data_IF_240739579971
#
_entry.id   IF_240739579971
#
_cell.length_a   1.000
_cell.length_b   1.000
_cell.length_c   1.000
_cell.angle_alpha   90.00
_cell.angle_beta   90.00
_cell.angle_gamma   90.00
#
_symmetry.space_group_name_H-M   'P 1'
#
loop_
_entity.id
_entity.type
_entity.pdbx_description
1 polymer ?
#
# COMPACT_ATOMS: atom_id res chain seq x y z
N UNK A 1 -10.63 -36.32 17.73
CA UNK A 1 -11.22 -36.02 16.71
C UNK A 1 -11.89 -34.77 17.35
N UNK A 2 -11.97 -34.58 18.37
CA UNK A 2 -12.88 -32.96 19.46
C UNK A 2 -12.06 -31.99 19.19
N UNK A 3 -10.55 -31.71 19.21
CA UNK A 3 -9.37 -30.92 19.39
C UNK A 3 -9.48 -30.79 17.75
N UNK A 4 -9.25 -31.84 16.63
CA UNK A 4 -9.45 -31.49 15.31
C UNK A 4 -10.81 -30.49 14.90
N UNK A 5 -12.12 -30.48 15.38
CA UNK A 5 -13.41 -30.16 15.16
C UNK A 5 -13.19 -28.40 15.86
N UNK A 6 -12.59 -28.50 16.90
CA UNK A 6 -12.48 -27.02 17.16
C UNK A 6 -11.31 -26.55 17.14
N UNK A 7 -9.98 -26.81 16.41
CA UNK A 7 -9.29 -26.30 15.63
C UNK A 7 -9.93 -25.36 14.20
N UNK A 8 -10.68 -26.24 13.47
CA UNK A 8 -11.02 -26.50 12.49
C UNK A 8 -12.72 -25.21 12.37
N UNK A 9 -12.90 -25.27 13.48
CA UNK A 9 -13.89 -24.25 14.43
C UNK A 9 -13.57 -22.51 14.37
N UNK A 10 -12.22 -22.69 14.79
CA UNK A 10 -11.35 -21.60 15.47
C UNK A 10 -10.39 -21.00 14.11
N UNK A 11 -10.15 -21.90 13.18
CA UNK A 11 -9.35 -21.48 11.78
C UNK A 11 -10.38 -20.79 10.84
N UNK A 12 -11.19 -21.26 10.65
CA UNK A 12 -12.43 -20.74 10.20
C UNK A 12 -11.98 -21.61 8.19
N UNK A 13 -13.16 -22.22 7.54
CA UNK A 13 -12.88 -23.45 6.52
C UNK A 13 -11.97 -22.15 5.10
N UNK A 14 -12.15 -20.90 5.26
CA UNK A 14 -11.28 -19.99 4.21
C UNK A 14 -9.76 -20.13 4.70
N UNK A 15 -9.39 -19.59 5.91
CA UNK A 15 -8.13 -19.75 5.93
C UNK A 15 -6.99 -21.40 6.02
N UNK A 16 -8.10 -22.29 6.73
CA UNK A 16 -7.53 -23.93 6.38
C UNK A 16 -6.80 -24.03 4.53
N UNK A 17 -8.26 -23.91 3.84
CA UNK A 17 -7.99 -23.71 2.51
C UNK A 17 -6.67 -23.26 1.78
N UNK A 18 -6.48 -21.93 2.06
CA UNK A 18 -5.14 -21.18 2.10
C UNK A 18 -4.06 -21.43 2.36
N UNK A 19 -4.08 -22.15 3.85
CA UNK A 19 -2.95 -22.63 4.23
C UNK A 19 -2.56 -24.29 3.94
N UNK A 20 -3.48 -25.17 2.86
CA UNK A 20 -3.58 -26.12 2.37
C UNK A 20 -2.69 -25.84 1.31
N UNK A 21 -3.19 -24.85 0.55
CA UNK A 21 -2.99 -24.28 -1.01
C UNK A 21 -1.38 -23.83 -0.73
N UNK A 22 -1.04 -23.37 0.21
CA UNK A 22 0.44 -23.13 0.34
C UNK A 22 1.58 -23.89 0.68
N UNK A 23 1.05 -24.90 1.67
CA UNK A 23 1.71 -26.17 2.11
C UNK A 23 1.89 -26.71 0.73
N UNK A 24 0.55 -27.21 -0.21
CA UNK A 24 1.23 -27.45 -1.51
C UNK A 24 1.73 -26.76 -2.65
N UNK A 25 2.07 -25.84 -2.31
CA UNK A 25 3.18 -24.78 -3.22
C UNK A 25 4.46 -25.08 -2.50
N UNK A 26 4.72 -24.76 -1.37
CA UNK A 26 5.62 -25.23 -0.61
C UNK A 26 6.22 -26.56 -0.70
N UNK A 27 5.74 -27.81 -0.72
CA UNK A 27 6.07 -28.97 -1.07
C UNK A 27 6.48 -28.96 -2.62
N UNK A 28 5.84 -28.36 -3.69
CA UNK A 28 6.14 -28.61 -5.18
C UNK A 28 7.66 -27.43 -5.42
N UNK A 29 8.01 -26.71 -4.55
CA UNK A 29 9.70 -26.35 -4.43
C UNK A 29 10.02 -27.16 -4.16
N UNK A 30 10.33 -28.16 -3.29
CA UNK A 30 11.29 -29.17 -2.83
C UNK A 30 11.42 -30.01 -4.33
N UNK A 31 10.09 -29.99 -4.72
CA UNK A 31 9.74 -31.47 -5.59
C UNK A 31 10.67 -31.32 -7.10
N UNK A 32 10.76 -29.43 -7.29
CA UNK A 32 10.62 -29.19 -8.55
C UNK A 32 13.01 -28.48 -7.96
N UNK A 33 13.24 -29.11 -7.39
CA UNK A 33 14.51 -28.59 -6.99
C UNK A 33 14.90 -27.19 -6.85
N UNK A 34 13.66 -26.60 -6.63
CA UNK A 34 13.82 -24.67 -6.73
C UNK A 34 14.81 -24.33 -5.49
N UNK A 35 15.80 -23.36 -5.77
CA UNK A 35 16.23 -22.83 -4.37
C UNK A 35 15.14 -22.18 -3.46
N UNK A 36 15.11 -22.75 -2.19
CA UNK A 36 13.95 -22.90 -1.37
C UNK A 36 14.44 -21.59 -0.03
N UNK A 37 15.86 -21.48 -0.46
CA UNK A 37 16.13 -20.02 0.37
C UNK A 37 15.66 -18.85 -0.41
N UNK A 38 16.12 -18.79 -1.53
CA UNK A 38 16.08 -17.42 -1.79
C UNK A 38 14.53 -17.17 -2.12
N UNK A 39 13.79 -18.46 -2.56
CA UNK A 39 12.02 -18.08 -2.60
C UNK A 39 11.82 -17.98 -1.18
N UNK A 40 12.02 -18.10 -0.10
CA UNK A 40 11.75 -17.91 1.35
C UNK A 40 12.21 -16.48 1.56
N UNK A 41 13.76 -15.95 1.02
CA UNK A 41 13.84 -15.06 1.05
C UNK A 41 12.41 -13.51 -0.05
N UNK A 42 12.59 -14.29 -0.73
CA UNK A 42 11.51 -13.16 -1.54
C UNK A 42 10.12 -13.42 -0.90
N UNK A 43 9.55 -14.55 -0.91
CA UNK A 43 8.37 -14.39 0.06
C UNK A 43 8.27 -13.04 1.47
N UNK A 44 9.37 -13.19 2.07
CA UNK A 44 10.04 -12.23 3.24
C UNK A 44 9.96 -11.14 2.73
N UNK A 45 10.58 -10.82 1.64
CA UNK A 45 10.50 -9.14 1.29
C UNK A 45 8.98 -8.88 0.61
N UNK A 46 8.17 -9.72 -0.33
CA UNK A 46 6.86 -9.56 -0.22
C UNK A 46 5.70 -9.51 0.63
N UNK A 47 6.22 -10.08 1.42
CA UNK A 47 5.39 -10.37 3.01
C UNK A 47 5.31 -8.67 3.78
N UNK A 48 6.79 -8.05 3.78
CA UNK A 48 7.08 -6.88 4.00
C UNK A 48 6.32 -5.70 3.27
N UNK A 49 6.56 -5.83 2.27
CA UNK A 49 6.77 -4.34 0.96
C UNK A 49 4.92 -4.67 1.23
N UNK A 50 4.20 -5.76 1.03
CA UNK A 50 2.24 -5.64 0.82
C UNK A 50 1.56 -5.36 2.09
N UNK A 51 2.64 -5.74 3.50
CA UNK A 51 2.06 -5.35 4.72
C UNK A 51 2.21 -3.29 5.00
N UNK A 52 3.16 -2.76 3.82
CA UNK A 52 2.46 -1.14 4.33
C UNK A 52 1.34 -1.02 3.66
N UNK A 53 0.74 -1.67 2.75
CA UNK A 53 -0.20 -0.98 1.78
C UNK A 53 -1.38 -1.80 2.60
N UNK A 54 -1.32 -2.77 3.49
CA UNK A 54 -2.51 -3.06 4.91
C UNK A 54 -2.41 -1.84 5.85
N UNK A 55 -1.39 -1.81 5.76
CA UNK A 55 -1.11 -0.48 7.25
C UNK A 55 -1.91 1.16 6.67
N UNK A 56 -1.71 1.21 5.29
CA UNK A 56 -2.01 2.45 4.44
C UNK A 56 -3.45 1.99 4.69
N UNK A 57 -4.91 1.53 5.00
CA UNK A 57 -5.78 1.06 4.53
C UNK A 57 -6.58 1.19 6.04
N UNK A 58 -5.89 1.08 7.26
CA UNK A 58 -5.75 1.21 8.72
C UNK A 58 -6.84 2.53 8.39
N UNK A 59 -6.25 3.57 8.59
CA UNK A 59 -6.63 5.11 8.92
C UNK A 59 -8.09 5.25 8.47
N UNK A 60 -8.52 4.41 7.54
CA UNK A 60 -9.96 5.01 6.78
C UNK A 60 -10.80 4.12 7.40
N UNK A 61 -10.42 3.00 7.53
CA UNK A 61 -11.42 1.69 8.30
C UNK A 61 -11.98 2.37 9.18
N UNK A 62 -10.61 2.72 10.11
CA UNK A 62 -11.38 2.98 11.85
C UNK A 62 -12.42 4.57 11.42
N UNK A 63 -12.24 5.26 10.35
CA UNK A 63 -12.98 6.43 10.18
C UNK A 63 -14.63 5.95 9.78
N UNK A 64 -14.37 4.71 9.48
CA UNK A 64 -16.36 3.92 9.17
C UNK A 64 -16.50 4.04 7.80
N UNK A 65 -15.16 4.76 7.29
CA UNK A 65 -15.44 4.77 5.49
C UNK A 65 -15.40 2.96 4.84
N UNK A 66 -15.76 2.35 4.37
CA UNK A 66 -15.53 0.89 4.22
C UNK A 66 -14.20 0.97 3.47
N UNK A 67 -13.87 -0.47 3.61
CA UNK A 67 -12.80 -0.66 2.37
C UNK A 67 -11.95 -0.18 1.03
N UNK A 68 -13.14 0.83 1.05
CA UNK A 68 -12.94 1.19 -0.72
C UNK A 68 -12.27 2.50 -0.81
N UNK A 69 -10.78 2.43 -1.24
CA UNK A 69 -10.19 2.77 -2.19
C UNK A 69 -9.32 4.05 -2.02
N UNK A 70 -8.70 4.60 -1.38
CA UNK A 70 -7.96 5.53 -1.07
C UNK A 70 -6.60 5.12 -1.67
N UNK A 71 -6.36 3.82 -1.59
CA UNK A 71 -5.01 2.93 -1.35
C UNK A 71 -4.62 3.04 -2.70
N UNK A 72 -5.30 3.22 -4.12
CA UNK A 72 -4.96 3.27 -5.22
C UNK A 72 -4.71 4.64 -6.00
N UNK A 73 -5.36 5.57 -5.66
CA UNK A 73 -5.03 7.06 -5.56
C UNK A 73 -3.69 7.50 -4.81
N UNK A 74 -3.54 7.00 -3.83
CA UNK A 74 -2.01 7.55 -2.54
C UNK A 74 -1.07 6.60 -3.68
N UNK A 75 -1.48 5.10 -4.19
CA UNK A 75 -0.04 4.79 -4.92
C UNK A 75 0.25 5.25 -6.33
N UNK A 76 -0.81 6.11 -6.90
CA UNK A 76 -0.39 6.86 -8.16
C UNK A 76 0.55 8.08 -8.09
N UNK A 77 -0.27 8.43 -6.56
CA UNK A 77 0.08 9.85 -6.04
C UNK A 77 1.68 9.57 -5.97
N UNK A 78 1.94 8.77 -4.76
CA UNK A 78 3.44 7.91 -5.20
C UNK A 78 4.22 7.88 -6.41
N UNK A 79 3.25 7.37 -7.27
CA UNK A 79 4.39 6.87 -8.74
C UNK A 79 5.19 8.26 -8.90
N UNK A 80 3.76 9.15 -8.87
CA UNK A 80 4.02 10.24 -9.53
C UNK A 80 5.31 11.17 -9.11
N UNK A 81 4.97 11.23 -7.86
CA UNK A 81 6.47 11.48 -6.73
C UNK A 81 7.63 10.71 -7.31
N UNK A 82 7.58 9.21 -7.24
CA UNK A 82 8.80 8.58 -7.49
C UNK A 82 8.99 8.62 -8.83
N UNK A 83 8.75 8.89 -9.70
CA UNK A 83 9.03 9.62 -11.11
C UNK A 83 9.46 10.65 -11.12
N UNK A 84 9.07 11.66 -10.83
CA UNK A 84 9.71 12.93 -10.34
C UNK A 84 10.80 12.66 -9.75
N UNK A 85 10.80 12.03 -8.56
CA UNK A 85 12.45 11.74 -7.58
C UNK A 85 13.88 11.11 -8.67
N UNK A 86 13.45 10.63 -9.87
CA UNK A 86 14.01 9.68 -10.54
C UNK A 86 14.46 10.46 -11.29
N UNK A 87 13.84 11.82 -12.30
CA UNK A 87 13.80 12.31 -13.00
C UNK A 87 14.73 14.02 -12.68
N UNK A 88 14.63 13.84 -11.48
CA UNK A 88 15.48 15.03 -10.63
C UNK A 88 17.14 14.04 -11.05
N UNK A 89 17.22 12.91 -10.52
CA UNK A 89 18.54 12.38 -10.18
C UNK A 89 19.08 12.36 -8.94
N UNK A 90 18.13 12.20 -7.81
CA UNK A 90 18.05 11.75 -5.94
C UNK A 90 17.99 10.71 -6.00
N UNK A 91 19.68 10.28 -5.90
CA UNK A 91 19.85 9.10 -5.24
C UNK A 91 20.09 8.55 -3.97
N UNK A 92 20.05 7.41 -3.55
CA UNK A 92 19.60 6.52 -1.98
C UNK A 92 18.74 6.82 -1.58
N UNK A 93 18.69 7.17 -0.28
CA UNK A 93 18.02 7.01 1.03
C UNK A 93 17.21 8.74 0.61
N UNK A 94 17.93 10.27 0.13
CA UNK A 94 17.28 11.61 0.08
C UNK A 94 16.42 10.96 -1.00
N UNK A 95 16.85 10.35 -2.03
CA UNK A 95 15.29 10.40 -3.23
C UNK A 95 14.41 9.23 -2.80
N UNK A 96 14.12 8.63 -1.67
CA UNK A 96 13.31 8.07 -0.91
C UNK A 96 12.77 9.20 0.00
N UNK A 97 13.22 9.77 0.85
CA UNK A 97 12.50 10.71 1.39
C UNK A 97 11.79 11.77 0.61
N UNK A 98 12.97 12.31 -0.75
CA UNK A 98 12.04 13.30 -1.45
C UNK A 98 10.41 12.31 -2.13
N UNK A 99 10.75 11.45 -2.47
CA UNK A 99 9.57 10.93 -3.36
C UNK A 99 8.32 10.55 -2.54
N UNK A 100 8.72 10.71 -0.60
CA UNK A 100 7.42 10.25 0.23
C UNK A 100 7.14 11.49 0.37
N UNK A 101 7.89 12.85 0.82
CA UNK A 101 7.44 13.97 0.80
C UNK A 101 6.63 14.79 -0.24
N UNK A 102 7.22 14.38 -1.61
CA UNK A 102 6.23 15.24 -2.66
C UNK A 102 5.02 14.15 -2.58
N UNK A 103 5.39 12.81 -2.57
CA UNK A 103 4.04 12.15 -2.68
C UNK A 103 3.02 12.43 -1.87
N UNK A 104 3.44 12.88 -0.31
CA UNK A 104 2.53 13.13 0.95
C UNK A 104 1.57 14.31 -0.07
N UNK A 105 2.60 15.12 -0.45
CA UNK A 105 1.80 16.57 -0.82
C UNK A 105 0.62 16.11 -1.80
N UNK A 106 0.95 15.68 -2.87
CA UNK A 106 0.21 14.99 -3.90
C UNK A 106 -1.25 14.09 -3.26
N UNK A 107 -1.17 13.59 -2.39
CA UNK A 107 -1.57 12.40 -1.91
C UNK A 107 -2.67 13.23 -0.86
N UNK A 108 -2.06 14.40 0.07
CA UNK A 108 -3.04 15.20 0.55
C UNK A 108 -3.81 15.75 0.05
N UNK A 109 -3.90 16.49 -1.37
CA UNK A 109 -4.90 17.28 -2.29
C UNK A 109 -5.69 16.08 -2.61
N UNK A 110 -5.50 14.84 -3.69
CA UNK A 110 -6.08 14.14 -3.93
C UNK A 110 -7.17 13.48 -3.10
N UNK A 111 -6.72 13.14 -1.63
CA UNK A 111 -7.15 12.58 -0.82
C UNK A 111 -8.13 13.49 0.20
N UNK A 112 -8.22 14.99 0.33
CA UNK A 112 -8.97 16.07 0.19
C UNK A 112 -10.14 15.98 -0.51
N UNK A 113 -9.76 15.94 -1.73
CA UNK A 113 -10.51 16.27 -2.94
C UNK A 113 -11.60 14.85 -2.98
N UNK A 114 -11.22 13.63 -2.78
CA UNK A 114 -11.99 12.21 -2.78
C UNK A 114 -12.30 11.98 -1.26
N UNK A 115 -12.20 12.41 0.07
CA UNK A 115 -12.92 12.61 1.27
C UNK A 115 -13.83 13.16 1.51
N UNK A 116 -14.12 14.46 0.34
CA UNK A 116 -15.12 15.54 0.18
C UNK A 116 -16.53 14.44 -0.71
N UNK A 117 -15.60 14.12 -1.92
CA UNK A 117 -17.03 13.16 -2.72
C UNK A 117 -17.21 11.86 -2.20
N UNK A 118 -16.64 10.99 -1.19
CA UNK A 118 -17.50 10.14 0.26
C UNK A 118 -18.14 10.80 0.40
N UNK A 119 -18.17 11.54 1.27
CA UNK A 119 -19.07 12.52 2.47
C UNK A 119 -20.28 13.09 1.83
N UNK A 120 -19.87 13.24 0.50
CA UNK A 120 -21.63 13.53 -0.31
C UNK A 120 -22.18 12.20 -0.78
N UNK A 121 -21.81 11.09 -0.76
CA UNK A 121 -21.75 9.73 -1.55
C UNK A 121 -21.99 8.40 -0.66
N UNK A 122 -22.91 9.27 0.48
CA UNK A 122 -23.22 7.90 2.03
C UNK A 122 -24.07 7.00 1.73
N UNK A 123 -23.53 5.40 1.75
CA UNK A 123 -24.46 4.66 1.25
C UNK A 123 -24.07 3.91 -0.42
N UNK A 124 -23.64 4.84 -1.09
CA UNK A 124 -23.12 4.17 -2.42
C UNK A 124 -21.77 4.39 -2.58
N UNK A 125 -20.58 4.98 -2.00
CA UNK A 125 -18.81 4.81 -1.26
C UNK A 125 -18.51 3.73 -1.93
N UNK A 126 -18.90 2.62 -1.63
CA UNK A 126 -18.01 1.29 -2.11
C UNK A 126 -18.88 1.58 -3.83
N UNK A 127 -19.56 1.26 -4.56
CA UNK A 127 -19.52 1.31 -5.92
C UNK A 127 -18.90 2.58 -6.69
N UNK A 128 -19.06 3.92 -5.90
CA UNK A 128 -18.67 5.01 -6.50
C UNK A 128 -16.91 5.06 -6.36
N UNK A 129 -16.39 4.51 -5.15
CA UNK A 129 -15.09 4.23 -5.06
C UNK A 129 -14.57 3.52 -6.01
N UNK A 130 -14.89 2.39 -6.50
CA UNK A 130 -14.67 1.42 -7.33
C UNK A 130 -14.98 2.12 -9.07
N UNK A 131 -15.71 3.21 -8.77
CA UNK A 131 -15.61 3.22 -10.53
C UNK A 131 -14.70 4.22 -10.12
N UNK A 132 -14.28 5.05 -9.61
CA UNK A 132 -13.44 6.02 -9.21
C UNK A 132 -11.28 6.04 -9.75
N UNK A 133 -11.35 4.56 -8.93
CA UNK A 133 -10.14 4.01 -8.95
C UNK A 133 -9.85 3.45 -10.71
N UNK A 134 -10.96 2.72 -10.76
CA UNK A 134 -10.69 2.27 -12.27
C UNK A 134 -10.61 3.71 -13.37
N UNK A 135 -11.33 4.86 -13.46
CA UNK A 135 -11.51 5.92 -14.17
C UNK A 135 -10.20 6.86 -13.60
N UNK A 136 -9.91 6.86 -12.39
CA UNK A 136 -8.71 7.57 -12.12
C UNK A 136 -7.41 6.83 -12.64
N UNK A 137 -7.04 5.06 -12.78
CA UNK A 137 -5.74 4.43 -12.97
C UNK A 137 -5.89 5.15 -14.28
N UNK A 138 -7.14 4.37 -15.47
CA UNK A 138 -7.16 4.80 -16.75
C UNK A 138 -6.99 6.51 -17.07
N UNK A 139 -7.17 7.49 -16.34
CA UNK A 139 -6.99 8.57 -16.55
C UNK A 139 -5.21 9.15 -16.67
N UNK A 140 -4.51 7.91 -15.36
CA UNK A 140 -3.30 8.46 -15.39
C UNK A 140 -2.55 7.44 -16.79
N UNK A 141 -2.84 6.80 -16.36
CA UNK A 141 -2.70 5.75 -17.71
C UNK A 141 -2.32 7.02 -19.45
N UNK A 142 -3.30 7.92 -19.64
CA UNK A 142 -3.56 8.42 -20.72
C UNK A 142 -2.50 10.01 -20.19
N UNK A 143 -2.24 9.98 -18.81
CA UNK A 143 -1.22 11.03 -18.26
C UNK A 143 0.07 10.55 -18.57
N UNK A 144 0.81 9.60 -17.89
CA UNK A 144 1.86 8.49 -18.38
C UNK A 144 2.18 8.87 -20.28
N UNK A 145 1.55 8.91 -20.67
CA UNK A 145 1.62 9.07 -22.19
C UNK A 145 1.70 10.37 -22.84
N UNK A 146 1.16 11.53 -22.04
CA UNK A 146 0.85 12.67 -22.70
C UNK A 146 1.43 13.53 -21.81
N UNK A 147 2.54 13.41 -20.77
CA UNK A 147 3.07 13.91 -20.09
C UNK A 147 4.65 14.27 -20.76
N UNK A 148 5.18 15.68 -21.18
CA UNK A 148 5.84 16.21 -22.07
C UNK A 148 7.47 16.03 -21.42
N UNK A 149 7.25 16.25 -19.80
CA UNK A 149 8.43 16.73 -19.42
C UNK A 149 9.35 15.40 -18.41
N UNK A 150 9.31 14.59 -18.83
CA UNK A 150 10.33 13.63 -18.77
C UNK A 150 11.25 13.64 -19.80
N UNK A 151 12.71 13.58 -19.26
CA UNK A 151 13.50 14.34 -20.58
C UNK A 151 14.70 12.49 -20.21
N UNK A 152 14.59 11.58 -19.32
CA UNK A 152 15.59 11.04 -19.24
C UNK A 152 15.16 9.30 -19.79
N UNK A 153 16.11 9.25 -20.71
CA UNK A 153 15.95 7.71 -21.60
C UNK A 153 15.53 6.83 -21.18
N UNK A 154 15.92 6.14 -19.68
CA UNK A 154 15.11 5.32 -18.65
C UNK A 154 13.85 4.89 -18.51
N UNK A 155 13.46 6.53 -18.27
CA UNK A 155 12.21 6.55 -18.34
C UNK A 155 11.28 6.87 -19.18
N UNK A 156 11.74 7.45 -20.65
CA UNK A 156 11.19 7.41 -22.29
C UNK A 156 11.01 5.76 -22.35
N UNK A 157 10.13 5.51 -23.35
CA UNK A 157 10.07 4.66 -24.19
C UNK A 157 10.97 4.66 -25.08
N UNK A 158 11.94 3.59 -25.52
CA UNK A 158 12.67 3.65 -26.42
C UNK A 158 12.43 3.93 -28.25
N UNK A 159 11.13 3.56 -28.58
CA UNK A 159 10.26 4.24 -29.84
C UNK A 159 8.78 4.75 -29.08
N UNK A 160 9.05 5.98 -28.64
CA UNK A 160 7.89 6.85 -28.75
C UNK A 160 7.75 7.91 -27.85
N UNK A 161 6.86 8.84 -27.93
CA UNK A 161 6.32 9.75 -26.46
C UNK A 161 5.39 8.75 -25.40
N UNK A 162 6.39 8.71 -24.49
CA UNK A 162 5.50 8.37 -23.22
C UNK A 162 6.46 7.86 -22.25
N UNK A 163 5.65 7.34 -21.01
CA UNK A 163 6.25 6.95 -20.05
C UNK A 163 6.92 5.93 -20.14
N UNK A 164 7.43 4.47 -20.07
CA UNK A 164 7.60 2.77 -19.91
C UNK A 164 6.51 2.64 -18.91
N UNK A 165 6.25 1.07 -18.90
CA UNK A 165 5.43 0.54 -17.95
C UNK A 165 6.29 -0.10 -16.77
N UNK A 166 7.47 0.13 -16.87
CA UNK A 166 8.46 -0.59 -16.16
C UNK A 166 9.37 0.56 -15.74
N UNK A 167 9.96 1.35 -14.64
CA UNK A 167 11.05 1.61 -14.53
C UNK A 167 12.25 1.25 -13.43
N UNK A 168 13.37 0.94 -14.06
CA UNK A 168 14.02 0.24 -12.71
C UNK A 168 14.76 1.10 -12.19
N UNK A 169 14.89 1.05 -10.59
CA UNK A 169 15.43 2.06 -10.27
C UNK A 169 17.08 1.47 -9.88
N UNK A 170 17.40 1.30 -10.93
CA UNK A 170 18.91 1.19 -10.77
C UNK A 170 19.75 2.25 -10.78
N UNK A 171 20.88 2.15 -10.28
CA UNK A 171 21.31 3.63 -9.94
C UNK A 171 20.61 4.64 -9.38
N UNK A 172 19.45 4.35 -8.69
CA UNK A 172 19.17 5.74 -8.18
C UNK A 172 18.82 5.11 -6.24
N UNK A 173 18.29 4.17 -6.28
CA UNK A 173 17.93 4.00 -4.60
C UNK A 173 17.19 2.57 -4.60
N UNK A 174 17.69 1.66 -5.49
CA UNK A 174 17.44 0.23 -5.65
C UNK A 174 17.38 -0.17 -4.38
N UNK A 175 16.78 -1.43 -3.72
CA UNK A 175 17.21 -2.29 -2.70
C UNK A 175 17.71 -1.48 -1.32
N UNK A 176 17.93 -0.55 -1.30
CA UNK A 176 18.23 0.75 -0.22
C UNK A 176 17.90 0.28 1.18
N UNK A 177 16.69 -0.23 1.45
CA UNK A 177 15.69 -0.09 2.86
C UNK A 177 16.01 -2.00 2.96
N UNK A 178 16.09 -2.72 1.84
CA UNK A 178 16.20 -4.02 1.56
C UNK A 178 17.44 -4.34 1.80
N UNK A 179 18.63 -3.84 2.01
CA UNK A 179 19.95 -3.93 1.97
C UNK A 179 20.34 -3.37 3.62
N UNK A 180 19.52 -2.42 4.05
CA UNK A 180 20.04 -1.52 5.22
C UNK A 180 20.01 -2.97 5.94
N UNK A 181 20.73 -3.28 6.74
CA UNK A 181 21.20 -4.02 8.14
C UNK A 181 20.75 -5.78 7.79
N UNK A 182 20.65 -6.15 6.65
CA UNK A 182 20.29 -7.25 5.76
C UNK A 182 21.39 -8.34 6.60
N UNK A 183 20.53 -9.28 7.24
CA UNK A 183 21.18 -10.25 7.99
C UNK A 183 20.98 -11.74 7.40
N UNK A 184 21.99 -12.48 7.11
CA UNK A 184 21.84 -13.70 6.01
C UNK A 184 22.30 -14.69 7.24
N UNK A 185 21.78 -15.80 7.08
CA UNK A 185 21.38 -16.84 7.77
C UNK A 185 21.57 -17.95 6.66
N UNK A 186 22.36 -18.38 6.40
CA UNK A 186 22.80 -19.61 4.83
C UNK A 186 22.32 -19.06 3.49
N UNK A 187 21.28 -19.49 3.27
CA UNK A 187 20.98 -18.92 2.15
C UNK A 187 19.78 -18.45 1.91
N UNK A 188 19.43 -18.07 3.17
CA UNK A 188 18.46 -16.68 3.14
C UNK A 188 19.05 -15.61 4.15
N UNK A 189 17.86 -14.37 3.17
CA UNK A 189 18.57 -12.93 2.87
C UNK A 189 17.10 -12.20 4.10
N UNK A 190 17.23 -11.77 5.11
CA UNK A 190 16.28 -11.21 5.82
C UNK A 190 16.45 -10.03 5.74
N UNK A 191 15.59 -8.95 5.49
CA UNK A 191 15.33 -7.38 4.50
C UNK A 191 15.27 -7.12 6.49
N UNK A 192 16.05 -7.24 7.09
CA UNK A 192 15.50 -6.70 9.06
C UNK A 192 15.15 -5.08 8.57
N UNK A 193 16.12 -4.57 7.40
CA UNK A 193 15.45 -3.20 7.27
C UNK A 193 14.56 -2.31 7.01
N UNK A 194 13.72 -3.64 6.22
CA UNK A 194 12.46 -3.21 5.53
C UNK A 194 11.33 -3.31 6.79
N UNK A 195 11.71 -4.40 7.46
CA UNK A 195 10.72 -4.84 8.66
C UNK A 195 10.97 -4.09 10.15
N UNK A 196 12.03 -3.20 9.86
CA UNK A 196 12.52 -2.40 11.32
C UNK A 196 11.38 -0.94 10.35
N UNK A 197 11.29 -0.38 9.38
CA UNK A 197 10.86 0.53 8.80
C UNK A 197 9.11 -0.14 8.59
N UNK A 198 8.95 -1.05 8.74
CA UNK A 198 7.24 -1.19 8.70
C UNK A 198 7.22 -1.75 10.55
N UNK A 199 7.68 -1.97 11.20
CA UNK A 199 7.43 -1.72 12.45
C UNK A 199 7.63 -0.40 13.13
N UNK A 200 8.02 0.76 12.57
CA UNK A 200 8.28 1.76 12.99
C UNK A 200 7.27 2.87 12.24
N UNK A 201 6.46 2.43 11.18
CA UNK A 201 5.16 2.37 10.75
C UNK A 201 3.88 2.15 11.30
N UNK A 202 4.02 1.17 11.69
CA UNK A 202 3.27 0.37 13.05
C UNK A 202 3.21 1.40 14.24
N UNK A 203 3.75 1.38 14.20
CA UNK A 203 4.42 1.91 16.31
C UNK A 203 3.77 3.44 15.62
N UNK A 204 4.14 4.48 14.62
CA UNK A 204 3.67 5.50 14.51
C UNK A 204 1.88 5.78 14.35
N UNK A 205 1.51 4.82 13.65
CA UNK A 205 0.08 4.40 13.40
C UNK A 205 -0.50 4.10 14.76
N UNK A 206 -0.01 3.04 15.55
CA UNK A 206 -0.41 3.05 17.32
C UNK A 206 -0.89 4.01 18.18
N UNK A 207 0.82 5.01 18.13
CA UNK A 207 1.09 6.39 18.65
C UNK A 207 -0.22 7.26 18.32
N UNK A 208 -0.07 7.68 16.68
CA UNK A 208 -1.64 7.77 16.23
C UNK A 208 -2.97 7.66 16.54
N UNK A 209 -3.46 6.74 17.05
CA UNK A 209 -4.11 5.84 17.44
C UNK A 209 -4.48 6.68 18.95
N UNK A 210 -4.01 6.64 19.50
CA UNK A 210 -3.81 7.40 21.02
C UNK A 210 -3.85 8.51 21.17
N UNK A 211 -3.72 9.52 19.75
CA UNK A 211 -3.69 10.84 19.97
C UNK A 211 -5.11 11.39 20.02
N UNK A 212 -5.66 12.73 20.38
CA UNK A 212 -6.99 13.15 20.08
C UNK A 212 -7.68 12.82 19.18
N UNK A 213 -7.06 12.92 17.85
CA UNK A 213 -7.69 13.03 16.43
C UNK A 213 -8.00 11.60 15.94
N UNK A 214 -7.07 10.43 16.68
CA UNK A 214 -7.62 9.05 16.42
C UNK A 214 -8.66 8.79 17.36
N UNK A 215 -8.36 8.83 18.48
CA UNK A 215 -9.47 8.81 19.42
C UNK A 215 -10.82 9.08 18.95
N UNK A 216 -10.96 10.68 18.23
CA UNK A 216 -12.75 11.14 17.54
C UNK A 216 -12.34 10.48 16.16
N UNK A 217 -11.55 10.03 15.64
CA UNK A 217 -11.65 9.26 14.34
C UNK A 217 -12.19 7.46 14.56
N UNK A 218 -11.78 7.35 15.66
CA UNK A 218 -12.29 5.80 16.04
C UNK A 218 -13.84 5.66 16.43
N UNK A 219 -14.02 6.64 17.42
CA UNK A 219 -15.71 6.66 18.00
C UNK A 219 -16.65 7.10 16.67
N UNK A 220 -16.11 7.87 15.80
CA UNK A 220 -17.24 8.19 14.67
C UNK A 220 -17.05 7.27 13.47
N UNK A 221 -16.01 6.42 13.66
CA UNK A 221 -16.19 5.51 12.87
C UNK A 221 -17.42 4.27 13.74
N UNK A 222 -17.16 3.64 14.60
CA UNK A 222 -17.73 2.84 15.49
C UNK A 222 -18.90 3.42 15.34
N UNK A 223 -19.77 4.69 15.99
CA UNK A 223 -20.83 4.92 16.28
C UNK A 223 -21.06 6.73 15.85
N UNK A 224 -21.39 6.87 14.43
CA UNK A 224 -21.32 8.43 14.25
C UNK A 224 -22.52 9.00 14.62
N UNK A 225 -23.50 8.39 15.57
CA UNK A 225 -24.37 8.97 16.42
C UNK A 225 -24.26 9.44 17.45
N UNK A 226 -23.31 8.41 18.34
CA UNK A 226 -22.52 9.00 19.34
C UNK A 226 -21.85 10.01 19.13
N UNK A 227 -20.93 10.15 18.37
CA UNK A 227 -19.58 11.22 18.09
C UNK A 227 -20.46 12.38 17.80
N UNK A 228 -21.41 12.52 17.55
CA UNK A 228 -21.84 13.52 16.69
C UNK A 228 -22.72 14.38 18.41
N UNK A 229 -23.28 13.58 19.34
CA UNK A 229 -23.48 13.73 20.61
C UNK A 229 -22.87 14.17 21.51
N UNK A 230 -21.85 13.75 21.00
CA UNK A 230 -20.10 14.70 21.95
C UNK A 230 -19.45 15.47 20.97
N UNK A 231 -20.06 16.34 20.27
CA UNK A 231 -19.84 17.58 19.23
C UNK A 231 -18.37 16.93 18.58
N UNK A 232 -18.37 15.65 17.97
CA UNK A 232 -17.25 15.09 17.17
C UNK A 232 -18.24 15.46 15.52
N UNK A 233 -17.13 16.03 14.88
CA UNK A 233 -17.67 16.33 12.89
C UNK A 233 -17.23 14.94 12.03
N UNK A 234 -17.99 14.03 11.94
CA UNK A 234 -18.18 12.60 11.52
C UNK A 234 -17.67 13.12 9.95
N UNK A 235 -18.02 14.09 9.39
CA UNK A 235 -17.60 14.51 8.29
C UNK A 235 -16.05 14.52 8.01
N UNK A 236 -15.55 15.75 8.41
CA UNK A 236 -14.18 15.75 9.04
C UNK A 236 -13.49 14.68 9.14
N UNK A 237 -13.95 13.99 9.79
CA UNK A 237 -13.33 12.85 10.57
C UNK A 237 -12.76 11.90 10.01
N UNK A 238 -14.01 11.74 8.66
CA UNK A 238 -14.02 10.87 7.44
C UNK A 238 -12.73 11.39 6.53
N UNK A 239 -12.80 12.50 6.14
CA UNK A 239 -11.90 13.32 5.29
C UNK A 239 -10.54 13.15 5.75
N UNK A 240 -10.61 13.26 6.82
CA UNK A 240 -8.94 13.29 7.77
C UNK A 240 -8.40 11.94 7.91
N UNK A 241 -8.99 10.40 7.65
CA UNK A 241 -8.98 9.81 7.82
C UNK A 241 -8.61 9.08 6.11
N UNK A 242 -9.29 9.34 4.99
CA UNK A 242 -8.63 9.43 3.67
C UNK A 242 -7.99 9.95 3.56
N UNK A 243 -7.65 11.32 4.08
CA UNK A 243 -6.06 11.53 3.39
C UNK A 243 -4.91 11.15 4.13
N UNK A 244 -4.99 10.59 5.43
CA UNK A 244 -3.73 9.85 5.52
C UNK A 244 -3.80 8.42 5.13
N UNK A 245 -5.17 7.77 4.64
CA UNK A 245 -5.08 6.66 3.80
C UNK A 245 -4.39 6.66 2.60
N UNK A 246 -4.38 8.03 2.15
CA UNK A 246 -3.87 8.40 1.01
C UNK A 246 -2.30 8.57 0.97
N UNK A 247 -1.88 8.89 2.18
CA UNK A 247 -0.23 9.54 2.74
C UNK A 247 0.49 8.38 2.65
N UNK A 248 -0.54 7.75 3.54
CA UNK A 248 0.48 6.09 3.63
C UNK A 248 0.36 5.48 2.20
N UNK A 249 -0.68 5.43 1.69
CA UNK A 249 -0.62 4.72 0.57
C UNK A 249 0.39 5.19 -0.68
N UNK A 250 0.57 6.91 -0.58
CA UNK A 250 1.74 7.16 -1.71
C UNK A 250 2.87 6.56 -0.97
N UNK A 251 3.43 6.87 0.47
CA UNK A 251 4.72 6.76 1.19
C UNK A 251 4.37 4.93 1.06
N UNK A 252 3.88 3.95 0.92
CA UNK A 252 3.89 2.61 0.71
C UNK A 252 4.16 2.37 -0.63
N UNK A 253 4.05 3.16 -1.59
CA UNK A 253 4.33 2.40 -2.99
C UNK A 253 6.09 2.58 -3.38
N UNK A 254 6.61 4.00 -2.19
CA UNK A 254 7.86 4.33 -2.63
C UNK A 254 8.47 3.62 -2.28
N UNK A 255 8.39 2.51 -0.67
CA UNK A 255 8.94 1.69 -0.21
C UNK A 255 8.51 0.12 -0.61
N UNK A 256 7.26 0.18 -1.44
CA UNK A 256 7.02 -1.15 -2.28
C UNK A 256 8.34 -0.85 -3.96
N UNK A 257 8.21 0.35 -4.67
CA UNK A 257 8.94 0.09 -5.73
C UNK A 257 10.71 0.01 -5.36
N UNK A 258 10.94 0.86 -4.05
CA UNK A 258 12.29 0.72 -3.68
C UNK A 258 12.74 -0.85 -3.65
N UNK A 259 11.73 -1.74 -2.74
CA UNK A 259 12.08 -2.96 -2.35
C UNK A 259 12.20 -3.71 -3.16
N UNK A 260 11.02 -3.55 -4.32
CA UNK A 260 11.08 -4.65 -5.68
C UNK A 260 12.80 -4.17 -6.75
N UNK A 261 12.88 -2.79 -6.96
CA UNK A 261 13.90 -2.21 -7.78
C UNK A 261 13.17 -1.51 -9.02
N UNK A 262 11.37 -1.86 -8.86
CA UNK A 262 11.31 -0.78 -9.79
C UNK A 262 9.61 -0.14 -10.05
N UNK A 263 9.22 0.64 -10.29
CA UNK A 263 8.17 1.42 -10.60
C UNK A 263 7.22 0.66 -11.84
N UNK A 264 6.27 -0.31 -11.15
CA UNK A 264 5.24 -0.50 -12.26
C UNK A 264 3.90 0.24 -12.50
N UNK A 265 4.06 0.85 -13.71
CA UNK A 265 3.05 2.57 -14.16
C UNK A 265 1.98 1.84 -14.62
N UNK A 266 0.83 2.37 -15.51
CA UNK A 266 -0.20 1.92 -15.81
C UNK A 266 -1.65 1.38 -15.08
N UNK A 267 -1.84 0.12 -15.27
CA UNK A 267 -2.66 -0.83 -14.57
C UNK A 267 -2.56 -1.35 -13.13
N UNK A 268 -0.94 -1.36 -13.31
CA UNK A 268 -0.47 -1.98 -11.73
C UNK A 268 -1.02 -1.61 -10.47
N UNK A 269 -1.11 -0.08 -10.00
CA UNK A 269 -1.79 0.22 -9.14
C UNK A 269 -3.37 -0.34 -8.55
N UNK A 270 -3.88 -0.65 -9.48
CA UNK A 270 -5.09 -1.45 -9.41
C UNK A 270 -4.92 -2.41 -8.79
N UNK A 271 -3.70 -3.58 -9.12
CA UNK A 271 -3.89 -4.55 -9.18
C UNK A 271 -3.01 -4.95 -7.73
N UNK A 272 -2.22 -3.47 -7.29
CA UNK A 272 -1.45 -4.09 -6.13
C UNK A 272 -2.49 -3.78 -4.42
N UNK A 273 -3.57 -3.36 -4.73
CA UNK A 273 -4.77 -2.91 -3.78
C UNK A 273 -5.30 -3.74 -3.20
N UNK A 274 -5.71 -5.11 -4.12
CA UNK A 274 -6.26 -6.35 -4.20
C UNK A 274 -5.94 -7.19 -2.72
N UNK A 275 -4.36 -7.14 -3.31
CA UNK A 275 -4.22 -8.30 -1.83
C UNK A 275 -4.13 -7.93 -1.04
N UNK A 276 -3.96 -6.50 -0.77
CA UNK A 276 -3.72 -5.93 0.67
C UNK A 276 -5.24 -5.73 1.29
N UNK A 277 -6.50 -5.23 0.56
CA UNK A 277 -7.91 -5.77 0.79
C UNK A 277 -8.14 -6.78 1.41
N UNK A 278 -7.65 -7.87 0.34
CA UNK A 278 -8.19 -9.20 0.89
C UNK A 278 -7.76 -9.90 2.31
N UNK A 279 -6.00 -9.31 2.64
CA UNK A 279 -5.47 -9.38 3.92
C UNK A 279 -6.02 -8.95 5.36
N UNK A 280 -6.73 -8.29 5.17
CA UNK A 280 -7.30 -7.26 5.97
C UNK A 280 -8.95 -7.79 6.50
N UNK A 281 -9.72 -8.55 5.09
CA UNK A 281 -10.71 -8.95 5.12
C UNK A 281 -10.63 -10.62 5.66
N UNK A 282 -9.17 -10.95 5.67
CA UNK A 282 -9.01 -12.24 6.26
C UNK A 282 -8.54 -12.25 7.75
N UNK A 283 -8.07 -11.02 7.78
CA UNK A 283 -7.61 -10.82 9.17
C UNK A 283 -9.01 -10.57 10.24
N UNK A 284 -10.00 -10.54 9.87
CA UNK A 284 -11.23 -10.49 10.80
C UNK A 284 -11.56 -8.94 10.72
N UNK A 285 -11.22 -7.83 10.30
CA UNK A 285 -11.72 -6.82 10.03
C UNK A 285 -13.23 -6.70 9.10
N UNK A 286 -14.03 -6.77 9.39
CA UNK A 286 -15.59 -7.19 9.44
C UNK A 286 -16.48 -6.37 10.16
#
# INVERSE_FOLDING_TARGET
>A
MQQIKRLYQAIGFSRFIIMAFLAGLVLLTFTLHLDSGTIVSDVLVRIGLNSFFVLAMLPMVECGVGLNFALPLGILCGQLAGVLSVEWGIQGMKGIFAACMLGSVFATVVGYLYGLLLNRLRGSEMMVGTYINFSIVSLMCMGWMLFPFFSDPRIKWAMGNGVRSTITLDGFYDKVLNNLLAFKIGNVTIPTGLFLVFGLGCLAFWVFQKSKTGVMMKVSGMNPMFGRSIGIDNDRMRVMGTILSTICGAIGIVVYAQGIGMYQLYTAPRNMAFPAIAAILVGGAS
#
